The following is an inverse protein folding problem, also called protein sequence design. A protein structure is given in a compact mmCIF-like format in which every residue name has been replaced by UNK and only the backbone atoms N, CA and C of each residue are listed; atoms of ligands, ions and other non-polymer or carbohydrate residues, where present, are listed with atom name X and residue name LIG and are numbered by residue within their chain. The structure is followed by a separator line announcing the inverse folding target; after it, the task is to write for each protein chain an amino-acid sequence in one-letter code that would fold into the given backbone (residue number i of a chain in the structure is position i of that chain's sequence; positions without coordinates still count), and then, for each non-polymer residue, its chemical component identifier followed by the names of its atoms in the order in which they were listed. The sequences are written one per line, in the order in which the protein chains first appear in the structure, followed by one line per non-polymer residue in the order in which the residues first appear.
data_IF_518632562150
#
_entry.id   IF_518632562150
#
_cell.length_a   1.000
_cell.length_b   1.000
_cell.length_c   1.000
_cell.angle_alpha   90.00
_cell.angle_beta   90.00
_cell.angle_gamma   90.00
#
_symmetry.space_group_name_H-M   'P 1'
#
loop_
_entity.id
_entity.type
_entity.pdbx_description
1 polymer ?
#
# COMPACT_ATOMS: atom_id res chain seq x y z
N UNK A 1 12.57 14.04 13.75
CA UNK A 1 12.19 12.85 13.57
C UNK A 1 10.93 13.53 12.63
N UNK A 2 10.58 12.00 11.91
CA UNK A 2 9.39 11.92 10.73
C UNK A 2 8.47 10.52 11.01
N UNK A 3 7.32 10.86 10.96
CA UNK A 3 6.65 9.85 10.65
C UNK A 3 5.79 9.27 9.66
N UNK A 4 6.05 8.75 8.76
CA UNK A 4 5.08 8.31 7.30
C UNK A 4 4.27 7.51 7.76
N UNK A 5 3.25 7.06 7.34
CA UNK A 5 1.96 6.72 7.77
C UNK A 5 0.83 6.30 6.19
N UNK A 6 -0.20 5.63 6.46
CA UNK A 6 -0.76 5.52 5.56
C UNK A 6 -1.75 6.74 5.47
N UNK A 7 -2.86 7.30 5.12
CA UNK A 7 -3.12 8.52 4.94
C UNK A 7 -4.57 8.18 4.97
N UNK A 8 -5.21 7.39 4.72
CA UNK A 8 -6.30 6.77 5.51
C UNK A 8 -6.66 5.83 6.57
N UNK A 9 -6.34 6.42 7.83
CA UNK A 9 -6.31 5.35 8.99
C UNK A 9 -4.86 4.94 9.78
N UNK A 10 -3.56 5.72 9.51
CA UNK A 10 -2.25 5.89 9.89
C UNK A 10 -1.94 4.69 10.07
N UNK A 11 -1.98 3.63 9.74
CA UNK A 11 -1.10 2.41 9.74
C UNK A 11 -0.19 2.45 8.76
N UNK A 12 0.70 1.87 9.23
CA UNK A 12 2.11 1.66 8.31
C UNK A 12 1.69 0.28 6.98
N UNK A 13 0.55 -0.19 6.58
CA UNK A 13 0.33 -0.58 5.47
C UNK A 13 -0.93 0.25 4.42
N UNK A 14 -0.01 0.08 3.59
CA UNK A 14 -0.98 0.98 2.33
C UNK A 14 -1.54 -0.76 1.19
N UNK A 15 -2.99 -0.26 0.76
CA UNK A 15 -3.32 -1.21 -0.13
C UNK A 15 -2.47 -0.96 -1.48
N UNK A 16 -1.86 -2.26 -2.04
CA UNK A 16 -1.63 -2.07 -3.88
C UNK A 16 -3.02 -1.72 -4.58
N UNK A 17 -2.89 -0.25 -4.27
CA UNK A 17 -3.97 0.01 -5.34
C UNK A 17 -3.82 1.00 -5.82
N UNK A 18 -4.45 1.81 -6.73
CA UNK A 18 -4.44 2.70 -7.14
C UNK A 18 -4.82 3.83 -6.35
N UNK A 19 -4.23 5.44 -6.79
CA UNK A 19 -4.47 6.26 -5.57
C UNK A 19 -4.24 6.25 -4.27
N UNK A 20 -3.36 5.04 -3.70
CA UNK A 20 -2.97 5.31 -2.51
C UNK A 20 -2.16 6.85 -1.56
N UNK A 21 -2.51 7.35 -0.75
CA UNK A 21 -1.96 7.83 -0.13
C UNK A 21 -0.80 7.66 1.10
N UNK A 22 -0.03 8.40 1.14
CA UNK A 22 0.90 7.84 2.26
C UNK A 22 1.04 9.50 2.88
N UNK A 23 0.96 9.51 3.90
CA UNK A 23 1.03 10.89 4.57
C UNK A 23 2.48 10.64 5.72
N UNK A 24 3.17 11.68 5.07
CA UNK A 24 4.60 12.18 6.19
C UNK A 24 4.69 13.49 7.04
N UNK A 25 4.39 12.91 8.23
CA UNK A 25 4.64 14.25 9.22
C UNK A 25 6.06 14.53 9.63
N UNK A 26 6.71 15.12 8.80
CA UNK A 26 7.64 16.25 9.03
C UNK A 26 8.49 16.92 10.40
N UNK A 27 8.71 16.47 11.85
CA UNK A 27 8.83 17.56 12.84
C UNK A 27 10.21 18.19 12.50
N UNK A 28 10.15 19.55 12.80
CA UNK A 28 12.08 20.41 12.65
C UNK A 28 12.05 20.99 14.33
N UNK A 29 13.29 21.24 14.30
CA UNK A 29 13.67 22.18 15.29
C UNK A 29 14.85 23.09 14.87
N UNK A 30 15.07 23.91 16.29
CA UNK A 30 15.83 25.39 15.65
C UNK A 30 16.19 25.75 14.40
N UNK A 31 15.17 25.65 14.31
CA UNK A 31 15.32 26.84 12.81
C UNK A 31 14.67 27.81 12.96
N UNK A 32 15.58 28.89 12.39
CA UNK A 32 15.58 30.72 12.39
C UNK A 32 14.08 31.19 12.20
N UNK A 33 13.57 31.73 12.90
CA UNK A 33 11.96 32.28 12.80
C UNK A 33 12.09 33.10 11.57
N UNK A 34 11.04 33.64 11.24
CA UNK A 34 10.66 34.30 10.10
C UNK A 34 11.69 34.20 8.38
N UNK A 35 12.12 32.72 8.66
CA UNK A 35 12.93 32.94 7.55
C UNK A 35 12.07 31.93 6.79
N UNK A 36 12.12 31.40 5.14
CA UNK A 36 11.32 30.69 4.31
C UNK A 36 12.16 29.44 4.58
N UNK A 37 11.77 28.67 4.06
CA UNK A 37 12.01 27.36 3.78
C UNK A 37 11.43 26.58 2.56
N UNK A 38 12.01 25.20 2.23
CA UNK A 38 11.58 24.08 1.24
C UNK A 38 11.27 22.80 1.85
N UNK A 39 10.63 22.05 2.29
CA UNK A 39 10.74 20.89 2.62
C UNK A 39 10.81 19.99 1.06
N UNK A 40 11.52 19.11 0.79
CA UNK A 40 11.54 18.42 -0.43
C UNK A 40 11.19 16.81 0.27
N UNK A 41 10.14 15.87 -0.20
CA UNK A 41 9.85 14.64 0.17
C UNK A 41 10.10 13.87 -1.13
N UNK A 42 10.64 12.63 -1.42
CA UNK A 42 10.94 11.69 -2.15
C UNK A 42 10.41 10.44 -1.86
N UNK A 43 9.43 9.64 -2.12
CA UNK A 43 9.74 8.17 -2.39
C UNK A 43 10.58 7.44 -2.93
N UNK A 44 11.31 6.02 -2.05
CA UNK A 44 12.10 5.22 -2.23
C UNK A 44 11.99 3.94 -1.74
N UNK A 45 12.29 2.94 -2.76
CA UNK A 45 12.45 1.70 -2.81
C UNK A 45 13.13 1.47 -0.93
N UNK A 46 12.89 0.76 0.48
CA UNK A 46 13.98 1.02 1.19
C UNK A 46 14.68 0.14 1.48
N UNK A 47 14.32 -0.80 0.08
CA UNK A 47 15.75 -1.67 -0.02
C UNK A 47 16.85 -1.52 -0.87
N UNK A 48 16.69 -0.03 -1.84
CA UNK A 48 18.10 -0.09 -2.76
C UNK A 48 18.03 1.53 -2.31
N UNK A 49 17.04 2.44 -1.83
CA UNK A 49 17.60 3.98 -2.06
C UNK A 49 16.88 4.67 -3.51
N UNK A 50 16.40 3.76 -4.04
CA UNK A 50 16.09 3.95 -5.49
C UNK A 50 14.86 4.65 -5.40
N UNK A 51 14.61 5.50 -6.05
CA UNK A 51 12.97 6.13 -6.09
C UNK A 51 12.01 5.26 -6.92
N UNK A 52 11.12 5.29 -6.44
CA UNK A 52 9.82 4.47 -6.60
C UNK A 52 9.47 6.07 -8.07
N UNK A 53 8.84 5.42 -9.14
CA UNK A 53 9.12 5.93 -10.21
C UNK A 53 7.18 5.94 -10.96
N UNK A 54 6.84 7.01 -10.59
CA UNK A 54 5.73 7.62 -11.88
C UNK A 54 5.51 8.19 -13.38
N UNK A 55 5.53 7.45 -14.24
CA UNK A 55 5.55 7.60 -15.50
C UNK A 55 7.28 7.90 -15.69
N UNK A 56 8.21 7.44 -15.28
CA UNK A 56 9.55 7.28 -15.29
C UNK A 56 9.76 8.26 -14.48
N UNK A 57 9.00 9.25 -13.75
CA UNK A 57 9.62 10.39 -13.08
C UNK A 57 9.42 9.98 -11.47
N UNK A 58 10.76 10.19 -10.98
CA UNK A 58 10.44 9.99 -9.14
C UNK A 58 8.96 10.81 -8.68
N UNK A 59 8.86 10.59 -7.65
CA UNK A 59 7.65 10.65 -6.85
C UNK A 59 8.44 11.55 -5.87
N UNK A 60 7.82 12.55 -6.39
CA UNK A 60 8.31 14.22 -5.15
C UNK A 60 7.07 14.82 -4.97
N UNK A 61 7.15 15.22 -3.66
CA UNK A 61 6.43 16.02 -3.18
C UNK A 61 7.40 17.36 -2.05
N UNK A 62 6.87 18.85 -2.70
CA UNK A 62 7.78 19.91 -2.68
C UNK A 62 7.01 21.02 -1.41
N UNK A 63 7.35 21.29 -0.10
CA UNK A 63 6.29 22.22 0.46
C UNK A 63 7.18 23.36 0.83
N UNK A 64 6.83 24.88 0.24
CA UNK A 64 7.44 25.77 0.88
C UNK A 64 6.85 26.56 1.94
N UNK A 65 7.59 26.81 3.12
CA UNK A 65 6.70 27.55 4.46
C UNK A 65 7.66 28.49 5.12
N UNK A 66 7.16 29.21 5.88
CA UNK A 66 7.78 30.24 6.84
C UNK A 66 8.02 29.75 7.99
N UNK A 67 9.25 29.80 8.98
CA UNK A 67 9.06 29.24 10.38
C UNK A 67 8.53 30.14 11.21
N UNK A 68 7.55 30.03 11.59
CA UNK A 68 6.90 30.90 12.55
C UNK A 68 7.44 30.40 14.08
N UNK A 69 7.61 29.48 14.61
CA UNK A 69 8.54 29.02 15.76
C UNK A 69 9.76 28.35 15.22
N UNK A 70 10.81 28.18 16.57
CA UNK A 70 11.86 27.30 16.04
C UNK A 70 11.61 26.15 15.87
N UNK A 71 10.56 25.38 16.40
CA UNK A 71 9.84 23.84 16.12
C UNK A 71 8.93 24.10 15.91
N UNK A 72 8.57 23.54 15.31
CA UNK A 72 7.13 22.49 14.25
C UNK A 72 7.04 21.57 13.77
N UNK A 73 5.91 21.30 13.04
CA UNK A 73 5.97 20.13 11.73
C UNK A 73 5.13 20.56 10.82
N UNK A 74 5.40 19.89 9.83
CA UNK A 74 4.87 20.04 8.41
C UNK A 74 4.40 18.44 7.67
N UNK A 75 3.48 18.23 7.36
CA UNK A 75 2.78 17.44 6.58
C UNK A 75 2.83 17.29 5.63
N UNK A 76 3.19 15.81 4.51
CA UNK A 76 3.35 16.02 3.28
C UNK A 76 2.44 14.55 2.62
N UNK A 77 1.72 15.03 1.31
CA UNK A 77 1.24 14.25 1.05
C UNK A 77 1.79 13.55 0.06
N UNK A 78 1.51 12.01 -0.34
CA UNK A 78 2.05 11.22 -1.75
C UNK A 78 1.27 10.51 -2.17
N UNK A 79 0.15 10.93 -3.54
CA UNK A 79 -0.69 10.12 -3.56
C UNK A 79 -0.02 9.42 -4.79
N UNK A 80 -0.14 8.20 -5.33
CA UNK A 80 0.29 7.09 -6.47
C UNK A 80 -0.28 6.11 -6.35
N UNK A 81 0.05 5.61 -7.30
CA UNK A 81 -0.45 4.20 -7.80
C UNK A 81 0.65 2.90 -7.14
N UNK A 82 0.11 2.13 -6.38
CA UNK A 82 0.96 1.07 -5.66
C UNK A 82 0.70 -0.09 -5.99
N UNK A 83 -0.22 0.03 -7.57
CA UNK A 83 -0.53 -1.69 -7.64
C UNK A 83 0.18 -2.63 -8.25
N UNK A 84 1.23 -2.05 -8.61
CA UNK A 84 2.34 -3.24 -9.17
C UNK A 84 3.66 -2.87 -8.03
N UNK A 85 3.47 -2.30 -6.15
CA UNK A 85 3.80 -2.57 -5.70
C UNK A 85 4.30 -3.47 -4.46
N UNK A 86 3.66 -4.39 -5.07
CA UNK A 86 3.09 -6.16 -3.66
C UNK A 86 4.26 -6.01 -3.33
N UNK A 87 4.31 -5.90 -1.43
CA UNK A 87 5.13 -6.62 -0.59
C UNK A 87 6.43 -5.57 -0.48
N UNK A 88 6.84 -4.59 -1.36
CA UNK A 88 7.62 -3.19 -1.52
C UNK A 88 6.88 -2.28 -0.21
N UNK A 89 8.57 -2.27 0.10
CA UNK A 89 8.59 -1.01 1.74
C UNK A 89 9.23 -0.30 0.55
N UNK A 90 8.12 1.20 1.17
CA UNK A 90 8.50 2.88 0.76
C UNK A 90 9.06 3.12 1.82
N UNK A 91 10.09 4.08 1.51
CA UNK A 91 10.77 4.66 2.24
C UNK A 91 10.47 6.15 1.95
N UNK A 92 10.31 7.14 2.72
CA UNK A 92 10.01 8.98 2.33
C UNK A 92 11.43 9.26 3.04
N UNK A 93 12.55 9.66 1.87
CA UNK A 93 13.59 10.69 1.54
C UNK A 93 13.07 12.10 2.01
N UNK A 94 13.44 12.76 3.27
CA UNK A 94 13.18 14.07 3.17
C UNK A 94 14.15 15.37 3.34
N UNK A 95 14.64 16.25 2.53
CA UNK A 95 15.30 17.39 2.32
C UNK A 95 14.88 18.61 2.88
N UNK A 96 15.88 19.63 4.18
CA UNK A 96 14.87 20.38 4.17
C UNK A 96 16.12 21.47 3.65
N UNK A 97 15.50 22.82 2.95
CA UNK A 97 16.82 23.67 1.93
C UNK A 97 16.10 25.28 2.68
N UNK A 98 16.85 25.97 2.93
CA UNK A 98 16.70 27.65 2.78
C UNK A 98 16.20 27.90 1.69
N UNK A 99 15.24 28.66 1.26
CA UNK A 99 14.18 29.03 0.45
C UNK A 99 15.44 29.33 -0.64
N UNK A 100 15.12 28.98 -1.99
CA UNK A 100 16.19 29.50 -3.34
C UNK A 100 17.66 29.08 -2.86
N UNK A 101 18.44 28.15 -2.02
CA UNK A 101 19.14 27.17 -1.95
C UNK A 101 19.05 25.86 -2.39
N UNK A 102 20.39 25.71 -3.30
CA UNK A 102 20.35 24.23 -3.91
C UNK A 102 20.99 22.81 -3.30
N UNK A 103 21.70 23.84 -1.79
CA UNK A 103 22.30 22.72 -0.72
C UNK A 103 21.21 22.50 0.27
N UNK A 104 20.52 21.43 0.85
CA UNK A 104 19.70 21.03 2.13
C UNK A 104 20.53 21.54 3.27
N UNK A 105 19.82 22.22 3.86
CA UNK A 105 20.31 22.33 4.89
C UNK A 105 20.41 21.53 6.22
N UNK A 106 19.28 20.35 5.67
CA UNK A 106 19.19 18.93 6.75
C UNK A 106 18.53 18.04 5.65
N UNK A 107 19.33 16.93 6.23
CA UNK A 107 18.97 15.13 5.35
C UNK A 107 18.01 14.45 6.34
N UNK A 108 17.04 13.81 6.11
CA UNK A 108 16.83 12.37 6.53
C UNK A 108 16.81 11.42 5.63
N UNK A 109 17.81 10.38 5.57
CA UNK A 109 17.85 9.67 4.23
C UNK A 109 18.45 7.89 5.27
N UNK A 110 17.68 8.47 6.48
CA UNK A 110 18.01 6.50 7.25
C UNK A 110 17.26 5.65 6.71
N UNK A 111 17.58 4.22 5.77
CA UNK A 111 16.96 3.49 5.28
C UNK A 111 16.82 2.37 6.24
N UNK A 112 17.13 2.55 7.23
CA UNK A 112 16.79 1.73 8.48
C UNK A 112 15.54 2.12 9.32
N UNK A 113 15.42 3.41 9.43
CA UNK A 113 14.44 4.31 9.87
C UNK A 113 13.27 3.83 9.62
N UNK A 114 12.27 2.24 10.75
CA UNK A 114 10.88 2.03 10.82
C UNK A 114 9.58 3.23 10.48
N UNK A 115 10.53 4.38 11.31
CA UNK A 115 9.08 5.30 11.41
C UNK A 115 8.97 5.92 10.08
N UNK A 116 9.80 6.26 9.22
CA UNK A 116 9.69 6.04 7.40
C UNK A 116 9.30 5.45 6.47
N UNK A 117 9.02 4.16 7.43
CA UNK A 117 8.63 2.74 6.16
C UNK A 117 6.88 2.95 6.30
N UNK A 118 6.64 2.83 4.66
CA UNK A 118 5.53 2.15 4.61
C UNK A 118 5.57 0.81 3.98
N UNK A 119 4.74 -0.24 4.30
CA UNK A 119 4.83 -1.63 3.44
C UNK A 119 3.58 -1.54 2.75
N UNK A 120 3.52 -2.21 1.56
CA UNK A 120 2.60 -2.43 0.25
C UNK A 120 2.12 -3.53 0.70
N UNK A 121 0.69 -3.62 0.96
CA UNK A 121 0.24 -5.02 1.14
C UNK A 121 0.45 -6.10 -0.23
N UNK A 122 0.37 -7.06 0.74
CA UNK A 122 0.71 -8.27 -0.61
C UNK A 122 -0.32 -9.60 -0.34
N UNK A 123 -1.49 -9.14 -0.77
CA UNK A 123 -2.83 -10.13 -0.39
C UNK A 123 -2.66 -11.22 -1.37
N UNK A 124 -2.89 -12.85 -0.52
CA UNK A 124 -2.93 -13.58 -0.91
C UNK A 124 -4.14 -14.44 -0.41
N UNK A 125 -4.51 -15.37 -1.80
CA UNK A 125 -5.24 -16.14 -1.67
C UNK A 125 -5.33 -17.77 -1.55
N UNK A 126 -5.45 -18.69 -1.49
CA UNK A 126 -5.46 -19.93 -1.73
C UNK A 126 -6.67 -20.82 -0.96
N UNK A 127 -7.36 -21.79 -1.80
CA UNK A 127 -8.84 -22.33 -1.76
C UNK A 127 -8.39 -23.98 -1.43
N UNK A 128 -9.27 -24.63 -0.85
CA UNK A 128 -9.42 -25.70 -1.18
C UNK A 128 -11.27 -26.35 -0.61
N UNK A 129 -11.22 -27.09 -2.07
CA UNK A 129 -12.70 -27.42 -2.52
C UNK A 129 -12.67 -28.99 -1.83
N UNK A 130 -13.71 -29.60 -1.73
CA UNK A 130 -14.41 -30.25 -0.78
C UNK A 130 -15.94 -31.00 -1.32
N UNK A 131 -16.28 -32.07 -1.04
CA UNK A 131 -17.94 -32.73 -1.22
C UNK A 131 -17.75 -32.20 0.41
N UNK A 132 -19.20 -31.48 0.68
CA UNK A 132 -19.17 -30.88 1.88
C UNK A 132 -20.18 -32.27 2.68
N UNK A 133 -20.00 -33.40 2.29
CA UNK A 133 -21.06 -34.14 3.13
C UNK A 133 -19.54 -35.47 3.62
N UNK A 134 -18.62 -35.50 2.95
CA UNK A 134 -17.86 -35.96 3.44
C UNK A 134 -16.49 -35.65 3.23
N UNK A 135 -15.97 -34.34 2.97
CA UNK A 135 -14.65 -34.06 3.09
C UNK A 135 -13.85 -34.20 1.66
N UNK A 136 -14.79 -35.50 0.52
CA UNK A 136 -13.84 -36.14 -0.23
C UNK A 136 -13.70 -34.94 -1.55
N UNK A 137 -12.70 -35.55 -2.09
CA UNK A 137 -12.42 -34.75 -3.68
C UNK A 137 -13.19 -35.12 -4.61
N UNK A 138 -14.48 -35.73 -4.13
CA UNK A 138 -15.36 -37.20 -5.15
C UNK A 138 -16.76 -35.96 -4.97
N UNK A 139 -17.41 -36.25 -6.08
CA UNK A 139 -18.71 -36.03 -6.00
C UNK A 139 -19.66 -36.98 -6.84
N UNK A 140 -20.86 -37.40 -6.15
CA UNK A 140 -21.73 -38.24 -6.47
C UNK A 140 -22.68 -37.99 -7.56
N UNK A 141 -22.92 -38.16 -9.10
CA UNK A 141 -23.40 -37.69 -9.87
C UNK A 141 -25.14 -37.64 -9.34
N UNK A 142 -25.32 -36.56 -8.58
CA UNK A 142 -26.99 -36.20 -7.72
C UNK A 142 -27.04 -34.72 -8.11
N UNK A 143 -28.96 -34.85 -8.37
CA UNK A 143 -29.39 -33.63 -8.64
C UNK A 143 -29.02 -32.40 -7.91
N UNK A 144 -28.45 -32.36 -6.71
CA UNK A 144 -28.29 -31.44 -5.47
C UNK A 144 -27.09 -31.95 -5.22
N UNK A 145 -26.07 -31.51 -5.43
CA UNK A 145 -24.42 -31.91 -4.40
C UNK A 145 -23.58 -30.38 -4.04
N UNK A 146 -23.16 -30.48 -3.67
CA UNK A 146 -22.54 -28.92 -2.27
C UNK A 146 -20.80 -29.37 -2.22
N UNK A 147 -20.89 -28.25 -3.03
CA UNK A 147 -19.12 -28.10 -2.54
C UNK A 147 -18.91 -26.89 -1.68
N UNK A 148 -17.99 -27.69 -0.59
CA UNK A 148 -17.31 -26.39 0.54
C UNK A 148 -16.07 -25.74 -0.26
N UNK A 149 -16.01 -25.00 -0.42
CA UNK A 149 -14.55 -23.96 -0.47
C UNK A 149 -14.09 -23.18 0.37
N UNK A 150 -12.94 -24.06 0.86
CA UNK A 150 -12.10 -23.39 2.46
C UNK A 150 -11.35 -22.45 1.78
N UNK A 151 -11.43 -20.89 2.02
CA UNK A 151 -10.39 -20.19 1.20
C UNK A 151 -9.69 -19.43 2.51
N UNK A 152 -8.35 -19.93 2.73
CA UNK A 152 -7.43 -18.77 3.46
C UNK A 152 -6.54 -17.73 2.84
N UNK A 153 -6.66 -16.88 3.53
CA UNK A 153 -6.12 -15.48 3.33
C UNK A 153 -5.16 -15.26 3.95
N UNK A 154 -3.81 -13.91 3.61
CA UNK A 154 -2.31 -13.18 4.16
C UNK A 154 -2.08 -12.18 3.74
N UNK A 155 -1.96 -11.20 4.23
CA UNK A 155 -0.90 -9.81 3.45
C UNK A 155 -2.45 -9.43 3.58
N UNK A 156 -3.31 -9.09 4.17
CA UNK A 156 -4.39 -8.03 4.49
C UNK A 156 -4.11 -7.70 5.52
N UNK A 157 -5.01 -5.97 5.44
CA UNK A 157 -4.47 -4.84 6.55
C UNK A 157 -6.16 -5.21 7.15
N UNK A 158 -5.36 -5.07 8.43
CA UNK A 158 -6.58 -5.22 9.74
C UNK A 158 -7.15 -3.85 9.62
N UNK A 159 -8.25 -4.13 9.84
CA UNK A 159 -9.40 -2.89 9.97
C UNK A 159 -10.01 -2.87 8.54
N UNK A 160 -9.30 -3.23 7.23
CA UNK A 160 -10.08 -3.03 5.97
C UNK A 160 -11.05 -4.47 5.62
N UNK A 161 -12.06 -3.60 4.76
CA UNK A 161 -12.61 -4.59 3.88
C UNK A 161 -12.96 -4.96 2.56
N UNK A 162 -12.80 -6.43 3.02
CA UNK A 162 -12.33 -7.06 1.22
C UNK A 162 -13.57 -7.89 0.88
N UNK A 163 -13.89 -8.01 -0.15
CA UNK A 163 -14.86 -9.15 -0.87
C UNK A 163 -14.46 -9.96 -1.37
N UNK A 164 -14.92 -11.43 -1.05
CA UNK A 164 -14.24 -12.78 -1.54
C UNK A 164 -14.80 -13.13 -2.42
N UNK A 165 -15.34 -13.36 -3.99
CA UNK A 165 -16.11 -14.05 -5.06
C UNK A 165 -15.19 -15.29 -5.14
N UNK A 166 -16.26 -16.31 -5.31
CA UNK A 166 -16.05 -17.46 -6.38
C UNK A 166 -16.69 -17.85 -7.22
N UNK A 167 -15.95 -18.97 -8.23
CA UNK A 167 -16.94 -19.07 -9.55
C UNK A 167 -16.65 -20.55 -9.85
N UNK A 168 -17.33 -21.63 -10.11
CA UNK A 168 -17.55 -23.07 -10.36
C UNK A 168 -16.97 -22.70 -11.44
N UNK A 169 -15.88 -23.41 -11.74
CA UNK A 169 -15.04 -24.00 -12.65
C UNK A 169 -15.31 -25.22 -13.57
N UNK A 170 -15.69 -25.62 -14.33
CA UNK A 170 -14.73 -26.97 -15.09
C UNK A 170 -13.46 -27.01 -15.42
N UNK A 171 -12.50 -28.20 -15.10
CA UNK A 171 -11.31 -27.64 -15.00
C UNK A 171 -10.43 -28.50 -16.01
N UNK A 172 -11.89 -29.02 -17.43
CA UNK A 172 -11.30 -29.66 -18.43
C UNK A 172 -11.59 -28.34 -20.02
N UNK A 173 -12.76 -28.17 -19.55
CA UNK A 173 -12.81 -26.97 -20.65
C UNK A 173 -12.00 -25.28 -20.47
N UNK A 174 -12.41 -25.13 -18.83
CA UNK A 174 -11.72 -23.88 -18.40
C UNK A 174 -13.02 -22.42 -18.32
N UNK A 175 -13.87 -23.34 -18.51
CA UNK A 175 -15.04 -22.68 -18.52
C UNK A 175 -16.13 -22.29 -17.13
N UNK A 176 -17.03 -21.63 -17.07
CA UNK A 176 -17.47 -21.74 -15.57
C UNK A 176 -18.68 -22.47 -15.64
N UNK A 177 -18.77 -22.83 -14.95
CA UNK A 177 -20.25 -24.31 -14.83
C UNK A 177 -21.40 -23.07 -14.60
N UNK A 178 -22.51 -23.25 -15.51
CA UNK A 178 -23.55 -22.73 -15.59
C UNK A 178 -24.63 -23.66 -14.90
N UNK A 179 -25.73 -23.49 -14.50
CA UNK A 179 -26.84 -23.75 -13.72
C UNK A 179 -27.87 -24.21 -15.02
N UNK A 180 -29.33 -24.96 -15.02
CA UNK A 180 -30.01 -25.35 -15.48
C UNK A 180 -30.97 -23.99 -16.38
N UNK A 181 -30.78 -22.56 -16.13
CA UNK A 181 -31.16 -21.38 -16.61
C UNK A 181 -29.71 -20.62 -17.65
N UNK A 182 -28.87 -21.47 -17.92
CA UNK A 182 -27.35 -20.93 -18.27
C UNK A 182 -26.97 -20.18 -17.19
N UNK A 183 -27.10 -19.19 -15.92
CA UNK A 183 -26.43 -18.60 -15.01
C UNK A 183 -24.98 -19.29 -14.69
N UNK A 184 -24.11 -18.71 -14.47
CA UNK A 184 -22.77 -19.13 -13.80
C UNK A 184 -22.84 -19.28 -12.24
N UNK A 185 -22.41 -20.63 -11.26
CA UNK A 185 -22.38 -20.77 -10.49
C UNK A 185 -21.41 -19.93 -9.72
N UNK A 186 -21.83 -19.00 -8.68
CA UNK A 186 -21.09 -18.26 -8.13
C UNK A 186 -21.43 -18.32 -6.30
#
# INVERSE_FOLDING_TARGET
NTTAVNGEGGSKYIDAARNVVIKDTVKYAHLPIKHDFKLRGTLVFQSSGEPVLLNDKPIVVEKSFTAKKAEGSIDMEFVFDASGLQGKKIFVFEELFYENQTIAAAVHKDLGDVGQTVTVSNPKVKTVASNKVDGSKMLEPDKRVTILDTVSFSGLIEGHTYKVSGTLMDKATGNPVVDESGETIT
#
